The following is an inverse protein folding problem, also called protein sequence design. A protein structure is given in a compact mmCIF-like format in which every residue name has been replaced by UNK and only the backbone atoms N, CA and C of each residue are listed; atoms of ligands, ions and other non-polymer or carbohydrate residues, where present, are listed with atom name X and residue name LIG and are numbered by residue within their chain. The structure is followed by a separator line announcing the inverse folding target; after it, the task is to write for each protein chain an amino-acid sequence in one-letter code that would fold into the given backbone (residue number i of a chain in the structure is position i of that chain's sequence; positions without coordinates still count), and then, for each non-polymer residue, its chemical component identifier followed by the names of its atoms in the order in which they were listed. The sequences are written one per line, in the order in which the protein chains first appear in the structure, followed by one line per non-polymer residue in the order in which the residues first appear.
data_IF_290999715909
#
_entry.id   IF_290999715909
#
_cell.length_a   1.000
_cell.length_b   1.000
_cell.length_c   1.000
_cell.angle_alpha   90.00
_cell.angle_beta   90.00
_cell.angle_gamma   90.00
#
_symmetry.space_group_name_H-M   'P 1'
#
loop_
_entity.id
_entity.type
_entity.pdbx_description
1 polymer ?
#
# COMPACT_ATOMS: atom_id res chain seq x y z
N UNK A 1 -10.68 -10.66 0.01
CA UNK A 1 -11.23 -11.02 1.04
C UNK A 1 -11.49 -10.58 2.60
N UNK A 2 -11.83 -10.85 3.49
CA UNK A 2 -12.51 -10.33 4.69
C UNK A 2 -11.72 -11.43 5.60
N UNK A 3 -10.85 -10.44 6.36
CA UNK A 3 -10.23 -11.37 8.01
C UNK A 3 -11.33 -11.42 9.05
N UNK A 4 -11.40 -12.71 8.92
CA UNK A 4 -12.75 -13.08 10.42
C UNK A 4 -11.86 -13.38 11.00
N UNK A 5 -10.56 -13.32 11.25
CA UNK A 5 -10.17 -13.76 12.58
C UNK A 5 -10.55 -12.62 13.92
N UNK A 6 -10.72 -11.73 13.58
CA UNK A 6 -11.07 -10.27 14.68
C UNK A 6 -12.20 -9.63 13.93
N UNK A 7 -12.48 -9.19 14.94
CA UNK A 7 -13.47 -7.72 14.91
C UNK A 7 -13.10 -6.33 13.87
N UNK A 8 -13.08 -6.85 12.55
CA UNK A 8 -12.76 -6.20 11.21
C UNK A 8 -13.03 -6.14 10.43
N UNK A 9 -14.60 -5.74 10.79
CA UNK A 9 -16.11 -6.22 9.63
C UNK A 9 -15.79 -4.95 8.30
N UNK A 10 -15.14 -4.02 8.61
CA UNK A 10 -14.85 -3.11 7.63
C UNK A 10 -13.34 -3.17 6.93
N UNK A 11 -12.48 -4.24 7.44
CA UNK A 11 -11.12 -4.17 6.81
C UNK A 11 -10.85 -5.46 5.35
N UNK A 12 -10.52 -5.07 4.65
CA UNK A 12 -10.96 -6.42 3.76
C UNK A 12 -9.68 -6.07 3.06
N UNK A 13 -8.80 -7.86 2.60
CA UNK A 13 -7.73 -8.39 1.92
C UNK A 13 -8.47 -7.89 0.54
N UNK A 14 -7.17 -7.84 -0.58
CA UNK A 14 -7.87 -7.54 -1.72
C UNK A 14 -6.55 -8.17 -2.61
N UNK A 15 -7.31 -9.23 -3.58
CA UNK A 15 -6.15 -10.16 -4.16
C UNK A 15 -6.76 -10.06 -5.68
N UNK A 16 -5.25 -9.48 -6.75
CA UNK A 16 -5.62 -9.42 -7.81
C UNK A 16 -4.65 -10.53 -8.72
N UNK A 17 -5.57 -11.55 -9.36
CA UNK A 17 -4.19 -12.25 -10.58
C UNK A 17 -4.84 -12.29 -11.88
N UNK A 18 -3.15 -12.19 -12.16
CA UNK A 18 -2.78 -11.37 -13.53
C UNK A 18 -2.50 -13.14 -14.10
N UNK A 19 -2.89 -14.16 -15.04
CA UNK A 19 -2.67 -15.23 -15.39
C UNK A 19 -1.88 -15.35 -16.67
N UNK A 20 -0.50 -16.21 -16.68
CA UNK A 20 0.43 -16.39 -17.52
C UNK A 20 0.35 -17.64 -17.99
N UNK A 21 1.55 -17.92 -18.65
CA UNK A 21 1.36 -18.82 -19.72
C UNK A 21 2.05 -20.63 -19.45
N UNK A 22 2.45 -19.91 -18.48
CA UNK A 22 2.81 -21.22 -17.38
C UNK A 22 2.41 -21.52 -15.92
N UNK A 23 2.59 -22.85 -15.54
CA UNK A 23 2.13 -22.89 -13.50
C UNK A 23 3.03 -22.55 -12.65
N UNK A 24 3.93 -21.94 -13.45
CA UNK A 24 4.97 -21.16 -12.74
C UNK A 24 3.99 -19.81 -11.73
N UNK A 25 4.57 -19.45 -10.43
CA UNK A 25 3.81 -18.25 -10.18
C UNK A 25 4.70 -17.17 -9.42
N UNK A 26 4.46 -15.92 -9.27
CA UNK A 26 4.88 -15.29 -8.34
C UNK A 26 3.94 -14.23 -7.54
N UNK A 27 3.87 -14.04 -6.01
CA UNK A 27 3.05 -13.65 -5.14
C UNK A 27 3.88 -12.34 -4.79
N UNK A 28 3.11 -11.24 -4.57
CA UNK A 28 3.54 -9.88 -4.33
C UNK A 28 2.37 -9.64 -3.29
N UNK A 29 3.09 -9.85 -2.15
CA UNK A 29 1.96 -8.94 -1.07
C UNK A 29 2.68 -7.91 -0.04
N UNK A 30 2.15 -7.17 0.09
CA UNK A 30 1.91 -6.00 0.81
C UNK A 30 0.75 -5.48 1.20
N UNK A 31 0.99 -4.54 2.33
CA UNK A 31 0.00 -4.19 3.17
C UNK A 31 -0.18 -2.39 2.86
N UNK A 32 -1.91 -2.08 2.92
CA UNK A 32 -2.02 -0.40 2.76
C UNK A 32 -2.24 0.23 3.99
N UNK A 33 -2.17 -0.38 5.39
CA UNK A 33 -2.54 0.44 6.67
C UNK A 33 -1.16 0.93 6.59
N UNK A 34 -0.80 1.66 7.72
CA UNK A 34 0.01 2.56 8.28
C UNK A 34 0.18 3.06 9.62
N UNK A 35 1.16 3.31 10.41
CA UNK A 35 0.75 3.60 11.92
C UNK A 35 -0.13 4.83 12.21
N UNK A 36 -0.73 5.09 13.22
CA UNK A 36 -1.09 6.51 13.47
C UNK A 36 -0.25 7.36 13.59
N UNK A 37 -1.15 8.71 12.75
CA UNK A 37 -0.36 10.06 12.76
C UNK A 37 -0.07 10.54 13.83
N UNK A 38 1.24 10.35 14.43
CA UNK A 38 1.65 11.04 15.67
C UNK A 38 2.61 12.56 15.49
N UNK A 39 3.02 13.43 16.57
CA UNK A 39 4.08 14.06 16.14
C UNK A 39 3.79 15.13 14.59
N UNK A 40 2.09 15.59 14.91
CA UNK A 40 1.53 16.39 13.84
C UNK A 40 2.43 17.49 13.46
N UNK A 41 3.26 18.35 14.78
CA UNK A 41 4.02 19.51 14.46
C UNK A 41 4.94 19.52 13.97
N UNK A 42 5.68 18.26 13.42
CA UNK A 42 6.89 17.91 12.98
C UNK A 42 6.68 17.70 11.72
N UNK A 43 5.12 17.48 11.36
CA UNK A 43 5.21 17.67 9.64
C UNK A 43 5.07 18.73 8.64
N UNK A 44 5.45 19.07 7.88
CA UNK A 44 5.62 20.39 7.10
C UNK A 44 4.57 20.30 6.37
N UNK A 45 4.05 18.85 6.11
CA UNK A 45 2.26 19.00 5.61
C UNK A 45 1.20 18.04 6.30
N UNK A 46 0.28 18.03 6.04
CA UNK A 46 -0.90 17.02 6.33
C UNK A 46 -0.61 15.73 6.34
N UNK A 47 -0.44 14.82 7.22
CA UNK A 47 0.68 13.22 6.92
C UNK A 47 -0.73 12.62 5.94
N UNK A 48 -2.00 12.40 6.25
CA UNK A 48 -2.82 11.91 5.78
C UNK A 48 -3.09 12.80 3.94
N UNK A 49 -2.81 14.03 3.58
CA UNK A 49 -3.09 14.48 2.36
C UNK A 49 -1.92 14.75 1.40
N UNK A 50 -0.88 13.58 1.30
CA UNK A 50 0.33 13.14 0.26
C UNK A 50 -0.03 14.18 -0.89
N UNK A 51 1.42 14.63 -0.86
CA UNK A 51 1.50 15.63 -1.80
C UNK A 51 2.70 15.19 -2.99
N UNK A 52 2.81 15.38 -4.04
CA UNK A 52 4.12 15.28 -4.56
C UNK A 52 4.90 16.95 -4.91
N UNK A 53 5.72 16.63 -4.63
CA UNK A 53 7.01 17.60 -4.22
C UNK A 53 8.06 17.32 -4.79
N UNK A 54 8.52 18.52 -6.31
CA UNK A 54 9.43 18.07 -7.28
C UNK A 54 9.87 16.91 -7.10
N UNK A 55 10.49 15.79 -7.20
CA UNK A 55 10.61 14.27 -7.53
C UNK A 55 10.48 13.78 -6.59
N UNK A 56 9.52 13.87 -5.48
CA UNK A 56 9.17 12.91 -4.23
C UNK A 56 7.64 13.30 -4.44
N UNK A 57 6.91 12.12 -3.45
CA UNK A 57 5.30 12.09 -3.00
C UNK A 57 5.43 12.28 -1.43
N UNK A 58 5.15 12.86 -0.59
CA UNK A 58 5.13 13.21 0.78
C UNK A 58 3.90 12.73 1.30
N UNK A 59 3.98 12.13 2.46
CA UNK A 59 2.72 11.98 3.01
C UNK A 59 2.68 10.04 4.12
N UNK A 60 2.45 10.05 4.90
CA UNK A 60 2.18 9.12 5.48
C UNK A 60 1.97 7.69 4.75
N UNK A 61 2.89 6.65 5.26
CA UNK A 61 2.70 5.21 4.29
C UNK A 61 3.02 5.42 3.23
N UNK A 62 3.19 6.83 2.44
CA UNK A 62 4.08 5.93 1.05
C UNK A 62 4.94 5.53 0.96
N UNK A 63 6.05 5.51 2.26
CA UNK A 63 7.44 4.79 1.94
C UNK A 63 7.34 3.55 2.44
N UNK A 64 6.41 3.00 3.75
CA UNK A 64 5.83 2.00 4.38
C UNK A 64 4.60 1.73 4.16
N UNK A 65 3.85 1.16 3.37
CA UNK A 65 4.49 0.17 1.57
C UNK A 65 4.00 1.03 0.51
N UNK A 66 2.87 1.77 0.64
CA UNK A 66 2.20 2.47 -1.01
C UNK A 66 3.42 2.41 -1.92
N UNK A 67 4.38 2.88 -1.63
CA UNK A 67 5.49 2.83 -2.99
C UNK A 67 5.67 1.51 -3.32
N UNK A 68 6.19 0.97 -2.50
CA UNK A 68 6.87 -0.69 -3.09
C UNK A 68 5.25 -1.97 -3.21
N UNK A 69 4.36 -1.53 -2.87
CA UNK A 69 2.98 -2.11 -3.20
C UNK A 69 3.10 -1.79 -4.77
N UNK A 70 2.65 -0.14 -5.20
CA UNK A 70 2.73 0.25 -6.30
C UNK A 70 3.44 -0.14 -7.55
N UNK A 71 5.13 -0.64 -7.18
CA UNK A 71 5.82 -1.16 -7.66
C UNK A 71 5.60 -2.32 -8.23
N UNK A 72 5.80 -3.26 -6.84
CA UNK A 72 4.93 -4.67 -7.55
C UNK A 72 3.72 -4.88 -8.46
N UNK A 73 2.80 -3.75 -7.96
CA UNK A 73 1.64 -3.58 -8.74
C UNK A 73 2.18 -3.77 -11.09
N UNK A 74 2.89 -2.73 -10.63
CA UNK A 74 3.46 -2.01 -12.00
C UNK A 74 4.22 -3.23 -13.01
N UNK A 75 5.09 -3.54 -12.15
CA UNK A 75 5.88 -5.10 -12.44
C UNK A 75 5.38 -6.24 -13.06
N UNK A 76 3.86 -6.57 -12.08
CA UNK A 76 3.24 -7.45 -12.79
C UNK A 76 2.60 -7.13 -14.08
N UNK A 77 2.46 -5.80 -14.23
CA UNK A 77 1.86 -5.30 -15.77
C UNK A 77 2.52 -5.16 -17.27
N UNK A 78 3.42 -5.22 -16.66
CA UNK A 78 4.79 -4.97 -17.90
C UNK A 78 4.93 -6.62 -18.92
#
# INVERSE_FOLDING_TARGET
ERNTGHNYDNRFNVYATLKGKSDKSILFNGHIDHMPADNLGAWKIPPLEPRVMEDKIVGLGVADMKAGLMAGIMAGMV
#
